data_IF_368212457267
#
_entry.id   IF_368212457267
#
_cell.length_a   1.000
_cell.length_b   1.000
_cell.length_c   1.000
_cell.angle_alpha   90.00
_cell.angle_beta   90.00
_cell.angle_gamma   90.00
#
_symmetry.space_group_name_H-M   'P 1'
#
loop_
_entity.id
_entity.type
_entity.pdbx_description
1 polymer ?
#
# COMPACT_ATOMS: atom_id res chain seq x y z
N UNK A 1 26.01 1.73 27.43
CA UNK A 1 24.64 2.15 26.98
C UNK A 1 24.71 2.96 26.17
N UNK A 2 24.98 2.25 24.53
CA UNK A 2 24.67 3.03 23.74
C UNK A 2 23.91 4.25 23.28
N UNK A 3 24.34 5.16 23.05
CA UNK A 3 23.72 6.34 23.47
C UNK A 3 22.74 6.82 22.25
N UNK A 4 21.96 7.06 22.28
CA UNK A 4 20.35 7.52 21.24
C UNK A 4 21.30 7.79 20.23
N UNK A 5 22.20 8.86 19.82
CA UNK A 5 22.87 8.78 19.06
C UNK A 5 23.65 7.95 17.88
N UNK A 6 23.90 7.01 18.91
CA UNK A 6 24.88 5.88 18.41
C UNK A 6 23.96 4.71 17.81
N UNK A 7 22.76 4.97 17.52
CA UNK A 7 21.80 4.59 17.04
C UNK A 7 21.52 4.96 15.26
N UNK A 8 21.41 6.24 15.47
CA UNK A 8 20.71 7.30 14.25
C UNK A 8 22.48 7.47 13.66
N UNK A 9 23.61 7.45 13.51
CA UNK A 9 24.96 7.77 13.23
C UNK A 9 24.99 7.01 11.78
N UNK A 10 24.73 5.83 11.77
CA UNK A 10 24.72 4.71 11.19
C UNK A 10 23.54 5.36 9.58
N UNK A 11 22.98 5.97 10.12
CA UNK A 11 21.18 6.82 9.24
C UNK A 11 21.89 7.85 8.30
N UNK A 12 22.79 8.70 9.36
CA UNK A 12 22.97 10.48 8.54
C UNK A 12 24.82 9.86 7.20
N UNK A 13 25.14 8.86 7.86
CA UNK A 13 26.27 8.31 6.58
C UNK A 13 26.29 8.38 5.30
N UNK A 14 24.68 7.88 5.50
CA UNK A 14 24.38 6.86 4.56
C UNK A 14 23.64 8.77 3.13
N UNK A 15 23.46 9.49 3.70
CA UNK A 15 22.88 10.34 3.16
C UNK A 15 23.90 11.11 1.78
N UNK A 16 23.11 11.12 1.12
CA UNK A 16 24.32 12.18 0.05
C UNK A 16 24.70 13.36 0.41
N UNK A 17 26.10 13.71 -0.22
CA UNK A 17 27.19 14.68 -0.13
C UNK A 17 26.41 16.25 -0.56
N UNK A 18 25.83 16.46 -1.08
CA UNK A 18 25.78 17.55 -2.08
C UNK A 18 24.09 17.89 -0.95
N UNK A 19 23.94 19.20 -0.76
CA UNK A 19 23.45 19.80 0.13
C UNK A 19 21.82 19.65 0.28
N UNK A 20 21.49 19.63 -0.92
CA UNK A 20 19.52 19.94 -1.49
C UNK A 20 19.81 18.54 -1.49
N UNK A 21 20.38 17.44 -1.97
CA UNK A 21 20.17 15.58 -1.71
C UNK A 21 19.97 15.27 -0.88
N UNK A 22 20.69 15.69 0.31
CA UNK A 22 20.91 15.61 1.91
C UNK A 22 19.29 15.97 2.78
N UNK A 23 19.11 17.01 2.20
CA UNK A 23 17.75 17.26 2.61
C UNK A 23 17.01 16.83 2.20
N UNK A 24 16.76 16.59 1.02
CA UNK A 24 15.63 15.74 -0.02
C UNK A 24 15.84 14.16 0.59
N UNK A 25 16.93 13.58 0.82
CA UNK A 25 16.55 12.33 1.01
C UNK A 25 16.30 12.25 2.73
N UNK A 26 16.75 13.66 3.84
CA UNK A 26 16.46 13.53 4.99
C UNK A 26 14.49 13.20 4.91
N UNK A 27 14.43 14.34 4.30
CA UNK A 27 12.72 14.89 3.73
C UNK A 27 11.78 13.98 3.93
N UNK A 28 12.62 12.92 2.65
CA UNK A 28 11.86 11.96 2.34
C UNK A 28 11.76 10.19 2.91
N UNK A 29 12.86 10.45 3.85
CA UNK A 29 13.36 9.71 5.10
C UNK A 29 12.07 9.33 5.85
N UNK A 30 11.73 11.16 6.36
CA UNK A 30 10.92 11.31 7.37
C UNK A 30 9.56 10.96 6.63
N UNK A 31 9.24 11.41 5.31
CA UNK A 31 7.80 10.79 4.89
C UNK A 31 7.55 9.77 5.21
N UNK A 32 8.39 8.61 4.59
CA UNK A 32 8.67 6.97 4.78
C UNK A 32 8.23 6.37 6.13
N UNK A 33 8.83 7.00 7.23
CA UNK A 33 8.86 7.13 8.59
C UNK A 33 7.67 7.61 9.33
N UNK A 34 6.87 8.49 8.57
CA UNK A 34 5.18 8.39 9.32
C UNK A 34 4.12 8.12 8.64
N UNK A 35 4.59 7.40 7.64
CA UNK A 35 3.61 6.90 6.47
C UNK A 35 2.31 6.17 7.56
N UNK A 36 2.38 5.09 8.22
CA UNK A 36 1.63 4.78 8.84
C UNK A 36 1.06 5.61 10.25
N UNK A 37 1.87 6.54 10.84
CA UNK A 37 1.57 7.46 11.86
C UNK A 37 0.86 8.66 11.68
N UNK A 38 0.59 9.01 10.58
CA UNK A 38 0.04 10.84 10.16
C UNK A 38 0.11 10.90 8.38
N UNK A 39 -0.78 10.96 8.02
CA UNK A 39 -0.81 11.30 6.41
C UNK A 39 -0.48 12.45 6.43
N UNK A 40 -0.99 13.24 7.26
CA UNK A 40 -0.67 14.79 7.10
C UNK A 40 0.66 15.16 7.00
N UNK A 41 1.82 14.44 7.79
CA UNK A 41 2.70 14.71 8.19
C UNK A 41 3.32 14.10 6.73
N UNK A 42 3.33 12.77 6.14
CA UNK A 42 3.62 12.04 5.52
C UNK A 42 3.87 12.80 4.24
N UNK A 43 3.04 13.38 4.03
CA UNK A 43 2.58 14.18 2.29
C UNK A 43 3.23 15.52 2.79
N UNK A 44 3.39 16.14 4.05
CA UNK A 44 4.14 17.35 3.89
C UNK A 44 5.34 17.13 3.51
N UNK A 45 6.34 16.04 4.17
CA UNK A 45 7.73 15.31 4.20
C UNK A 45 7.77 15.57 3.00
N UNK A 46 6.46 14.64 2.06
CA UNK A 46 6.96 14.31 0.58
C UNK A 46 6.87 15.60 -0.24
N UNK A 47 6.18 16.58 0.01
CA UNK A 47 5.86 17.74 -0.64
C UNK A 47 7.24 18.77 -0.19
N UNK A 48 7.63 18.76 0.74
CA UNK A 48 9.29 18.84 0.89
C UNK A 48 10.38 18.33 0.01
N UNK A 49 10.42 17.68 0.58
CA UNK A 49 11.38 15.91 -0.33
C UNK A 49 11.51 16.91 -1.35
N UNK A 50 10.14 16.51 -2.39
CA UNK A 50 10.22 16.70 -3.97
C UNK A 50 10.80 18.36 -4.18
N UNK A 51 10.74 19.23 -3.48
CA UNK A 51 10.73 20.86 -3.53
C UNK A 51 12.22 20.49 -3.53
N UNK A 52 12.40 20.04 -2.75
CA UNK A 52 14.81 19.93 -2.19
C UNK A 52 14.86 19.20 -3.60
N UNK A 53 14.89 17.89 -3.70
CA UNK A 53 14.79 17.22 -4.73
C UNK A 53 15.14 17.99 -6.67
N UNK A 54 13.86 18.55 -6.70
CA UNK A 54 13.68 20.10 -7.87
C UNK A 54 14.64 20.68 -7.98
N UNK A 55 15.23 21.23 -6.75
CA UNK A 55 16.03 22.08 -6.91
C UNK A 55 17.66 21.50 -7.10
N UNK A 56 17.76 20.42 -6.42
CA UNK A 56 19.04 19.91 -6.51
C UNK A 56 18.86 19.52 -7.99
N UNK A 57 17.76 19.10 -8.85
CA UNK A 57 18.00 18.71 -9.96
C UNK A 57 18.31 20.24 -11.08
N UNK A 58 17.31 20.94 -10.47
CA UNK A 58 18.06 22.44 -11.33
C UNK A 58 19.49 23.23 -10.83
N UNK A 59 20.19 22.82 -10.22
CA UNK A 59 21.08 23.17 -9.39
C UNK A 59 22.52 21.98 -9.94
N UNK A 60 22.54 21.22 -9.85
CA UNK A 60 23.59 20.06 -9.86
C UNK A 60 23.45 19.17 -10.77
N UNK A 61 22.36 19.01 -11.84
CA UNK A 61 21.57 18.52 -12.58
C UNK A 61 22.15 17.00 -12.50
N UNK A 62 22.00 16.38 -11.86
CA UNK A 62 22.57 14.48 -11.50
C UNK A 62 21.77 13.55 -12.65
N UNK A 63 22.74 12.74 -12.27
CA UNK A 63 21.89 11.83 -13.57
C UNK A 63 20.03 10.96 -12.71
N UNK A 64 18.59 11.09 -13.88
CA UNK A 64 17.90 10.81 -12.91
C UNK A 64 17.14 9.37 -13.52
N UNK A 65 17.10 8.76 -12.64
CA UNK A 65 16.69 7.24 -12.18
C UNK A 65 15.19 7.23 -12.26
N UNK A 66 14.42 6.25 -13.46
CA UNK A 66 12.97 6.11 -12.94
C UNK A 66 12.64 4.60 -13.40
N UNK A 67 11.84 3.95 -12.61
CA UNK A 67 11.67 2.23 -13.11
C UNK A 67 10.78 2.91 -14.64
N UNK A 68 10.87 1.41 -15.65
CA UNK A 68 10.83 1.63 -16.89
C UNK A 68 8.98 1.34 -16.88
N UNK A 69 8.38 2.40 -16.44
CA UNK A 69 6.93 2.36 -16.15
C UNK A 69 5.84 3.68 -17.06
N UNK A 70 6.95 4.65 -17.11
CA UNK A 70 7.30 6.10 -17.97
C UNK A 70 6.10 6.16 -18.77
N UNK A 71 5.87 5.38 -19.64
CA UNK A 71 4.41 5.19 -20.76
C UNK A 71 3.37 4.76 -19.72
N UNK A 72 2.91 3.90 -19.68
CA UNK A 72 1.71 3.62 -18.84
C UNK A 72 1.80 4.34 -17.43
N UNK A 73 2.56 5.06 -17.22
CA UNK A 73 2.29 5.73 -16.04
C UNK A 73 1.83 7.34 -16.53
N UNK A 74 2.48 8.00 -17.87
CA UNK A 74 2.16 9.22 -18.03
C UNK A 74 0.59 9.03 -19.19
N UNK A 75 0.08 7.99 -19.34
CA UNK A 75 -0.93 7.88 -20.21
C UNK A 75 -2.11 7.48 -19.14
N UNK A 76 -2.03 6.90 -17.77
CA UNK A 76 -2.83 7.25 -16.78
C UNK A 76 -3.08 8.41 -16.38
N UNK A 77 -1.78 9.45 -16.19
CA UNK A 77 -1.80 10.47 -15.86
C UNK A 77 -3.06 11.23 -16.96
N UNK A 78 -2.73 11.54 -18.15
CA UNK A 78 -3.22 11.56 -19.04
C UNK A 78 -4.58 11.37 -19.55
N UNK A 79 -5.38 10.69 -19.31
CA UNK A 79 -6.57 10.23 -19.21
C UNK A 79 -7.39 10.24 -17.82
N UNK A 80 -6.50 10.36 -16.64
CA UNK A 80 -6.98 11.16 -15.24
C UNK A 80 -7.61 12.51 -15.78
N UNK A 81 -6.78 13.48 -16.43
CA UNK A 81 -6.82 14.49 -16.20
C UNK A 81 -7.73 15.06 -17.49
N UNK A 82 -7.51 14.12 -18.82
CA UNK A 82 -9.26 14.47 -19.91
C UNK A 82 -10.30 13.99 -18.65
N UNK A 83 -9.86 13.23 -18.48
CA UNK A 83 -11.84 12.12 -17.37
C UNK A 83 -12.36 13.61 -16.74
N UNK A 84 -11.08 14.06 -15.86
CA UNK A 84 -11.92 15.23 -14.84
C UNK A 84 -11.76 16.27 -15.50
N UNK A 85 -11.01 17.00 -17.09
CA UNK A 85 -12.12 18.13 -17.72
C UNK A 85 -13.42 18.09 -17.99
N UNK A 86 -13.35 17.01 -18.69
CA UNK A 86 -14.97 16.33 -18.99
C UNK A 86 -15.99 16.05 -17.84
N UNK A 87 -15.47 15.53 -17.13
CA UNK A 87 -16.16 15.63 -16.07
C UNK A 87 -17.26 16.43 -15.91
N UNK A 88 -18.78 15.92 -15.55
CA UNK A 88 -20.08 17.06 -15.36
C UNK A 88 -19.53 18.05 -14.43
N UNK A 89 -18.93 17.10 -13.02
CA UNK A 89 -18.59 18.34 -11.59
C UNK A 89 -17.10 18.50 -11.70
N UNK A 90 -16.05 19.25 -12.35
CA UNK A 90 -14.77 19.20 -12.60
C UNK A 90 -14.03 18.94 -10.98
N UNK A 91 -14.10 20.19 -10.50
CA UNK A 91 -14.55 20.67 -8.97
C UNK A 91 -14.35 19.06 -8.11
N UNK A 92 -15.41 17.46 -8.46
CA UNK A 92 -15.11 16.77 -7.68
C UNK A 92 -13.78 15.84 -8.15
N UNK A 93 -13.41 16.41 -9.24
CA UNK A 93 -12.16 15.46 -9.26
C UNK A 93 -10.72 15.63 -9.29
N UNK A 94 -10.68 17.15 -8.38
CA UNK A 94 -9.44 17.60 -8.00
C UNK A 94 -9.10 16.48 -6.89
N UNK A 95 -9.68 15.74 -6.06
CA UNK A 95 -9.18 15.08 -5.09
C UNK A 95 -8.11 13.73 -6.31
N UNK A 96 -8.80 13.32 -7.21
CA UNK A 96 -8.12 12.71 -7.76
C UNK A 96 -6.58 12.87 -8.35
N UNK A 97 -6.81 14.05 -9.47
CA UNK A 97 -5.67 14.93 -9.55
C UNK A 97 -4.72 15.06 -8.21
N UNK A 98 -4.74 15.85 -7.32
CA UNK A 98 -3.69 16.15 -6.07
C UNK A 98 -3.36 14.61 -5.76
N UNK A 99 -3.93 13.04 -6.18
CA UNK A 99 -2.80 12.16 -5.68
C UNK A 99 -2.25 11.78 -6.62
N UNK A 100 -2.04 12.26 -7.84
CA UNK A 100 -1.12 12.17 -9.11
C UNK A 100 -0.07 12.47 -8.43
N UNK A 101 0.27 13.24 -7.59
CA UNK A 101 1.66 13.84 -6.83
C UNK A 101 2.08 12.53 -6.08
N UNK A 102 1.41 11.78 -5.12
CA UNK A 102 2.03 10.76 -4.86
C UNK A 102 2.75 9.66 -5.60
N UNK A 103 2.75 9.56 -7.01
CA UNK A 103 3.64 9.06 -7.79
C UNK A 103 5.12 9.52 -7.83
N UNK A 104 5.27 11.00 -7.59
CA UNK A 104 6.38 10.83 -7.06
C UNK A 104 7.42 10.30 -6.08
N UNK A 105 6.71 9.84 -5.15
CA UNK A 105 7.58 8.56 -4.49
C UNK A 105 8.38 7.45 -5.02
N UNK A 106 7.69 7.16 -6.64
CA UNK A 106 8.59 6.13 -7.48
C UNK A 106 9.95 6.94 -7.44
N UNK A 107 9.64 8.38 -7.97
CA UNK A 107 11.21 8.70 -8.77
C UNK A 107 11.88 9.32 -7.21
N UNK A 108 11.67 9.85 -6.00
CA UNK A 108 12.23 10.06 -4.90
C UNK A 108 12.89 8.79 -4.07
N UNK A 109 12.40 7.63 -4.27
CA UNK A 109 12.77 6.73 -3.61
C UNK A 109 14.41 6.06 -4.46
N UNK A 110 13.78 6.08 -6.17
CA UNK A 110 15.17 5.29 -6.62
C UNK A 110 15.95 6.41 -6.78
N UNK A 111 15.58 7.39 -6.40
CA UNK A 111 16.98 8.38 -6.72
C UNK A 111 17.61 9.26 -4.71
N UNK A 112 16.90 9.11 -4.32
CA UNK A 112 17.25 9.69 -2.57
C UNK A 112 17.38 8.74 -1.59
N UNK A 113 17.11 7.07 -1.79
CA UNK A 113 17.41 5.87 -1.21
C UNK A 113 18.72 4.96 -2.29
N UNK A 114 20.05 5.34 -1.55
CA UNK A 114 21.60 5.38 -2.12
C UNK A 114 21.92 3.82 -1.95
N UNK A 115 21.92 3.39 -1.08
CA UNK A 115 22.30 1.80 -0.76
C UNK A 115 21.19 0.89 0.16
N UNK A 116 21.24 -0.34 -0.15
CA UNK A 116 20.88 -1.26 0.50
C UNK A 116 20.37 -1.18 1.91
N UNK A 117 21.78 -0.30 2.47
CA UNK A 117 21.75 -0.32 4.26
C UNK A 117 20.53 0.81 4.57
N UNK A 118 20.60 1.99 3.71
CA UNK A 118 19.57 3.03 4.06
C UNK A 118 18.49 2.52 3.60
N UNK A 119 17.32 1.51 2.37
CA UNK A 119 16.48 1.07 2.22
C UNK A 119 15.93 -0.30 3.23
N UNK A 120 17.11 -0.89 4.17
CA UNK A 120 16.96 -1.60 5.38
C UNK A 120 16.62 -0.90 6.57
N UNK A 121 16.89 0.01 6.07
CA UNK A 121 16.82 1.00 8.11
C UNK A 121 15.24 1.72 8.07
N UNK A 122 14.90 2.11 6.51
CA UNK A 122 13.44 2.57 6.45
C UNK A 122 12.80 1.56 6.82
N UNK A 123 12.72 0.44 6.00
CA UNK A 123 11.80 -0.82 6.07
C UNK A 123 11.89 -1.35 7.61
N UNK A 124 12.86 -1.20 8.66
CA UNK A 124 12.52 -1.36 10.17
C UNK A 124 11.81 -0.46 10.65
N UNK A 125 12.05 1.13 10.29
CA UNK A 125 11.67 2.15 10.83
C UNK A 125 9.70 1.66 10.40
N UNK A 126 9.69 1.20 9.34
CA UNK A 126 8.31 0.97 8.88
C UNK A 126 7.86 -0.03 9.87
N UNK A 127 8.63 -1.19 9.61
CA UNK A 127 8.01 -2.04 10.92
C UNK A 127 7.64 -1.88 12.22
N UNK A 128 8.24 -0.92 12.73
CA UNK A 128 8.22 -0.40 14.18
C UNK A 128 6.62 0.77 13.88
N UNK A 129 6.98 1.54 13.18
CA UNK A 129 5.64 2.14 12.87
C UNK A 129 4.18 0.88 13.42
N UNK A 130 4.32 0.17 12.39
CA UNK A 130 3.66 -0.58 11.79
C UNK A 130 3.02 -1.60 13.31
N UNK A 131 3.91 -1.62 13.71
CA UNK A 131 3.85 -2.30 15.47
C UNK A 131 3.36 -1.36 16.21
N UNK A 132 3.54 -0.48 16.26
CA UNK A 132 3.12 0.88 17.70
C UNK A 132 1.99 0.87 16.55
N UNK A 133 1.46 1.21 15.30
CA UNK A 133 0.07 1.38 15.06
C UNK A 133 -0.76 -0.06 15.45
N UNK A 134 -0.27 -1.22 15.41
CA UNK A 134 -0.81 -2.11 15.94
C UNK A 134 -1.07 -2.49 17.24
N UNK A 135 -0.21 -1.98 18.13
CA UNK A 135 -0.84 -1.88 19.23
C UNK A 135 -1.99 -1.04 19.69
N UNK A 136 -1.58 0.63 18.75
CA UNK A 136 -2.46 1.17 19.42
C UNK A 136 -3.96 0.92 18.71
N UNK A 137 -4.52 0.40 17.79
CA UNK A 137 -5.47 -0.47 17.54
C UNK A 137 -6.01 -1.59 17.76
N UNK A 138 -4.99 -2.37 18.62
CA UNK A 138 -5.65 -3.38 19.47
C UNK A 138 -6.20 -3.01 20.76
N UNK A 139 -5.47 -1.35 21.50
CA UNK A 139 -6.22 -1.04 22.42
C UNK A 139 -7.77 -0.17 22.62
N UNK A 140 -7.81 0.27 20.67
CA UNK A 140 -9.01 0.43 20.36
C UNK A 140 -10.05 -0.70 20.29
N UNK A 141 -9.76 -1.46 19.88
CA UNK A 141 -10.50 -2.85 19.92
C UNK A 141 -11.07 -3.37 21.29
N UNK A 142 -9.94 -3.02 22.14
CA UNK A 142 -10.21 -3.46 23.48
C UNK A 142 -11.57 -2.58 24.33
N UNK A 143 -11.45 -1.04 23.72
CA UNK A 143 -12.05 -0.21 24.22
C UNK A 143 -13.42 -0.66 23.63
N UNK A 144 -13.44 -0.60 22.30
CA UNK A 144 -14.74 -0.90 21.45
C UNK A 144 -15.52 -2.03 21.92
N UNK A 145 -14.91 -3.42 22.32
CA UNK A 145 -15.39 -4.27 22.30
C UNK A 145 -16.26 -4.43 23.84
N UNK A 146 -15.36 -3.79 24.69
CA UNK A 146 -15.20 -3.60 26.08
C UNK A 146 -17.23 -2.98 26.42
N UNK A 147 -17.29 -1.48 25.42
CA UNK A 147 -18.50 -0.87 25.62
C UNK A 147 -19.36 -1.30 24.95
N UNK A 148 -19.40 -2.36 23.65
CA UNK A 148 -20.07 -3.24 22.41
C UNK A 148 -20.96 -4.27 23.93
N UNK A 149 -19.95 -5.28 24.73
CA UNK A 149 -20.05 -6.27 25.68
C UNK A 149 -21.32 -5.58 26.91
N UNK A 150 -20.68 -4.24 27.24
CA UNK A 150 -21.93 -3.50 27.98
C UNK A 150 -22.85 -2.81 27.94
N UNK A 151 -23.09 -2.58 26.39
CA UNK A 151 -24.33 -1.92 25.77
C UNK A 151 -25.49 -2.50 24.42
N UNK A 152 -24.39 -3.87 24.07
CA UNK A 152 -24.94 -4.35 23.01
C UNK A 152 -24.90 -6.07 22.81
N UNK A 153 -24.95 -6.91 24.39
CA UNK A 153 -24.13 -8.39 24.49
C UNK A 153 -24.73 -9.22 23.35
N UNK A 154 -25.87 -8.77 22.96
CA UNK A 154 -26.76 -9.86 21.82
C UNK A 154 -25.85 -9.69 20.57
N UNK A 155 -25.79 -8.38 20.23
CA UNK A 155 -25.10 -7.88 19.11
C UNK A 155 -24.01 -7.47 18.88
N UNK A 156 -23.27 -8.25 19.96
CA UNK A 156 -21.57 -7.58 19.18
C UNK A 156 -20.89 -7.58 18.02
N UNK A 157 -21.50 -8.88 17.40
CA UNK A 157 -20.52 -8.96 16.03
C UNK A 157 -21.21 -8.26 14.73
N UNK A 158 -22.40 -8.03 15.51
CA UNK A 158 -23.02 -6.94 14.15
C UNK A 158 -22.27 -5.58 14.32
N UNK A 159 -22.45 -4.97 15.55
CA UNK A 159 -21.87 -3.70 15.90
C UNK A 159 -20.14 -3.41 15.37
N UNK A 160 -19.43 -4.55 15.51
CA UNK A 160 -17.92 -4.89 15.28
C UNK A 160 -17.98 -4.99 13.79
N UNK A 161 -18.70 -5.00 13.01
CA UNK A 161 -18.57 -5.78 11.49
C UNK A 161 -18.51 -3.37 10.93
N UNK A 162 -19.41 -2.71 11.63
CA UNK A 162 -19.33 -1.04 11.01
C UNK A 162 -18.09 -0.63 12.54
N UNK A 163 -17.90 -1.11 13.78
CA UNK A 163 -17.20 -0.14 14.37
C UNK A 163 -15.53 -1.02 13.77
N UNK A 164 -15.30 -0.46 13.94
CA UNK A 164 -13.40 -1.34 13.07
C UNK A 164 -12.45 -0.64 13.79
N UNK A 165 -11.65 -0.94 13.97
CA UNK A 165 -9.95 -0.54 14.59
C UNK A 165 -9.72 0.70 13.21
N UNK A 166 -9.49 2.16 13.69
CA UNK A 166 -8.76 2.69 12.76
C UNK A 166 -6.55 2.78 12.66
N UNK A 167 -6.72 2.37 13.66
CA UNK A 167 -5.49 3.04 14.02
C UNK A 167 -5.23 4.24 14.31
N UNK A 168 -4.05 5.26 13.53
CA UNK A 168 -4.19 6.15 13.44
C UNK A 168 -4.58 6.80 12.04
N UNK A 169 -5.80 6.41 11.45
CA UNK A 169 -5.76 6.41 9.65
C UNK A 169 -6.68 7.20 10.27
N UNK A 170 -7.95 6.96 10.85
CA UNK A 170 -9.01 7.54 10.63
C UNK A 170 -10.66 6.83 10.19
N UNK A 171 -9.99 5.89 9.29
CA UNK A 171 -10.73 4.86 8.59
C UNK A 171 -9.88 3.64 8.68
N UNK A 172 -10.55 2.39 9.02
CA UNK A 172 -10.57 1.23 9.18
C UNK A 172 -9.99 0.38 7.78
N UNK A 173 -10.01 1.11 6.81
CA UNK A 173 -9.68 0.00 5.47
C UNK A 173 -8.81 0.97 4.95
N UNK A 174 -8.03 2.09 5.56
CA UNK A 174 -6.65 2.77 5.54
C UNK A 174 -5.67 2.05 6.13
N UNK A 175 -5.88 2.15 7.51
CA UNK A 175 -5.26 0.91 8.47
C UNK A 175 -4.91 -0.61 7.80
N UNK A 176 -6.26 -0.81 7.59
CA UNK A 176 -5.81 -2.45 6.75
C UNK A 176 -5.18 -2.92 6.15
N UNK A 177 -5.11 -1.94 4.93
CA UNK A 177 -4.83 -1.97 3.81
C UNK A 177 -3.09 -1.36 3.56
N UNK A 178 -2.66 -0.65 4.70
CA UNK A 178 -1.42 -0.56 5.00
C UNK A 178 -0.92 -1.39 5.82
N UNK A 179 -1.71 -1.84 6.54
CA UNK A 179 -0.76 -2.87 8.02
C UNK A 179 -0.73 -4.38 6.59
N UNK A 180 -1.26 -4.72 5.79
CA UNK A 180 -1.17 -5.83 4.89
C UNK A 180 -0.01 -5.11 4.20
N UNK A 181 0.54 -4.33 3.26
CA UNK A 181 1.76 -4.34 2.75
C UNK A 181 2.64 -4.64 3.68
N UNK A 182 2.60 -3.62 4.46
CA UNK A 182 3.83 -3.97 5.69
C UNK A 182 3.86 -5.23 5.97
N UNK A 183 3.07 -5.88 6.40
CA UNK A 183 2.95 -7.63 6.86
C UNK A 183 3.30 -8.56 5.74
N UNK A 184 2.64 -8.45 4.56
CA UNK A 184 3.74 -8.93 3.47
C UNK A 184 5.33 -8.64 3.26
N UNK A 185 6.12 -7.74 3.64
CA UNK A 185 6.98 -7.31 3.27
C UNK A 185 7.41 -7.62 4.59
N UNK A 186 7.17 -7.50 5.83
CA UNK A 186 7.69 -8.35 6.85
C UNK A 186 8.12 -9.49 7.12
N UNK A 187 6.84 -10.52 6.40
CA UNK A 187 6.96 -11.69 6.10
C UNK A 187 7.95 -12.45 5.11
N UNK A 188 7.88 -11.36 4.10
CA UNK A 188 9.50 -11.92 3.03
C UNK A 188 10.55 -11.10 3.61
N UNK A 189 11.20 -10.54 4.46
CA UNK A 189 11.89 -10.10 5.71
C UNK A 189 12.39 -11.29 6.29
N UNK A 190 11.44 -11.61 7.33
CA UNK A 190 11.68 -12.61 8.53
C UNK A 190 11.84 -13.96 7.44
N UNK A 191 11.60 -14.81 6.90
CA UNK A 191 11.42 -15.77 5.51
C UNK A 191 13.06 -15.79 4.98
N UNK A 192 13.09 -14.64 4.22
CA UNK A 192 14.23 -14.75 3.03
C UNK A 192 15.49 -13.50 3.36
N UNK A 193 15.20 -12.76 4.22
CA UNK A 193 16.69 -11.68 4.51
C UNK A 193 17.34 -13.17 5.51
N UNK A 194 19.00 -12.34 5.28
CA UNK A 194 19.72 -13.33 6.04
C UNK A 194 20.07 -13.06 7.95
N UNK A 195 20.26 -13.60 8.44
CA UNK A 195 20.52 -13.36 9.96
C UNK A 195 19.75 -11.95 10.55
N UNK A 196 18.11 -12.39 10.47
CA UNK A 196 17.11 -11.94 11.27
C UNK A 196 17.16 -12.51 12.24
N UNK A 197 17.15 -11.20 13.42
CA UNK A 197 16.65 -10.91 14.86
C UNK A 197 15.51 -11.49 15.11
N UNK A 198 15.33 -12.47 16.54
CA UNK A 198 14.15 -12.98 17.08
C UNK A 198 13.41 -12.00 17.39
N UNK A 199 13.48 -10.66 17.98
CA UNK A 199 12.62 -9.66 17.99
C UNK A 199 11.46 -8.84 17.27
N UNK A 200 12.06 -9.47 15.45
CA UNK A 200 10.94 -9.23 14.64
C UNK A 200 9.99 -9.89 14.33
N UNK A 201 10.02 -11.26 14.83
CA UNK A 201 8.72 -11.96 15.18
C UNK A 201 8.07 -11.72 16.20
N UNK A 202 8.03 -10.85 17.33
CA UNK A 202 6.97 -10.21 18.01
C UNK A 202 6.44 -9.11 17.53
N UNK A 203 7.49 -8.27 16.72
CA UNK A 203 6.99 -7.32 15.37
C UNK A 203 5.76 -7.82 14.51
N UNK A 204 5.84 -9.25 14.25
CA UNK A 204 4.92 -10.09 12.99
C UNK A 204 3.92 -10.05 13.89
N UNK A 205 3.61 -11.06 15.38
CA UNK A 205 2.76 -11.22 15.90
C UNK A 205 1.93 -10.11 16.36
N UNK A 206 2.66 -8.58 16.83
CA UNK A 206 1.75 -7.49 17.14
C UNK A 206 0.98 -6.94 15.43
N UNK A 207 2.03 -7.14 14.23
CA UNK A 207 1.14 -6.77 13.22
C UNK A 207 -0.17 -7.63 12.70
N UNK A 208 0.56 -9.17 12.95
CA UNK A 208 -0.40 -9.93 12.65
C UNK A 208 -2.06 -9.97 13.50
N UNK A 209 -2.23 -9.78 15.21
CA UNK A 209 -2.97 -8.99 15.86
C UNK A 209 -4.00 -8.22 14.92
N UNK A 210 -2.83 -7.19 15.19
CA UNK A 210 -3.88 -5.81 14.50
C UNK A 210 -4.73 -6.18 13.16
N UNK A 211 -4.24 -6.99 11.98
CA UNK A 211 -5.02 -7.39 11.11
C UNK A 211 -6.10 -8.22 11.33
N UNK A 212 -5.96 -9.04 12.31
CA UNK A 212 -7.13 -9.94 12.63
C UNK A 212 -8.02 -9.32 13.33
N UNK A 213 -7.86 -8.44 14.32
CA UNK A 213 -8.70 -7.42 14.80
C UNK A 213 -9.46 -6.54 14.27
N UNK A 214 -8.42 -6.46 12.72
CA UNK A 214 -9.08 -5.53 12.16
C UNK A 214 -10.88 -5.70 11.75
N UNK A 215 -11.25 -6.93 11.81
CA UNK A 215 -12.31 -7.36 10.91
C UNK A 215 -12.23 -7.51 9.38
N UNK A 216 -11.61 -6.72 8.58
CA UNK A 216 -11.88 -6.50 7.60
C UNK A 216 -11.26 -7.84 6.38
N UNK A 217 -12.37 -8.65 6.28
CA UNK A 217 -11.89 -9.65 4.57
C UNK A 217 -11.60 -9.42 4.16
N UNK A 218 -11.49 -8.49 2.81
CA UNK A 218 -10.88 -8.24 1.83
C UNK A 218 -9.15 -8.22 2.45
N UNK A 219 -8.62 -7.19 3.73
CA UNK A 219 -7.07 -7.62 4.21
C UNK A 219 -7.21 -9.17 4.49
N UNK A 220 -7.84 -9.44 5.54
CA UNK A 220 -7.43 -10.94 5.18
C UNK A 220 -7.27 -11.84 4.46
N UNK A 221 -7.33 -11.95 3.26
CA UNK A 221 -7.74 -12.91 1.38
C UNK A 221 -6.20 -11.74 1.21
N UNK A 222 -5.85 -10.62 1.30
CA UNK A 222 -4.32 -10.19 0.83
C UNK A 222 -3.42 -10.46 1.60
N UNK A 223 -3.39 -10.56 2.77
CA UNK A 223 -2.75 -11.68 3.42
C UNK A 223 -2.38 -12.77 3.29
N UNK A 224 -3.25 -13.50 3.40
CA UNK A 224 -3.08 -14.92 2.96
C UNK A 224 -2.68 -15.36 1.70
N UNK A 225 -2.67 -14.48 0.52
CA UNK A 225 -2.20 -14.88 -0.71
C UNK A 225 -0.90 -14.50 -0.55
N UNK A 226 -0.44 -13.26 -0.36
CA UNK A 226 0.64 -12.86 -0.02
C UNK A 226 1.79 -14.07 0.69
N UNK A 227 1.03 -14.63 1.88
CA UNK A 227 1.37 -15.71 2.88
C UNK A 227 1.94 -16.99 1.90
N UNK A 228 0.61 -17.34 1.07
CA UNK A 228 0.67 -18.64 0.16
C UNK A 228 2.40 -18.22 -0.83
N UNK A 229 2.13 -17.10 -1.24
CA UNK A 229 3.37 -16.83 -2.57
C UNK A 229 4.30 -16.75 -1.76
N UNK A 230 5.33 -16.61 -0.81
CA UNK A 230 5.84 -16.43 0.26
C UNK A 230 6.84 -17.74 0.64
N UNK A 231 5.69 -18.41 0.68
CA UNK A 231 5.90 -19.60 1.49
C UNK A 231 6.42 -20.64 0.57
N UNK A 232 5.16 -20.54 -0.98
CA UNK A 232 5.85 -20.86 -2.08
C UNK A 232 7.59 -20.77 -2.48
N UNK A 233 7.60 -19.57 -2.28
CA UNK A 233 8.92 -18.95 -2.50
C UNK A 233 9.79 -19.12 -2.01
N UNK A 234 9.86 -19.77 -0.51
CA UNK A 234 10.53 -20.55 0.50
C UNK A 234 11.00 -21.69 1.03
N UNK A 235 9.84 -22.21 0.89
CA UNK A 235 9.70 -23.91 1.21
C UNK A 235 8.09 -24.36 0.40
N UNK A 236 8.13 -24.39 -0.85
CA UNK A 236 6.19 -24.98 -0.98
C UNK A 236 5.83 -25.98 -0.48
N UNK A 237 6.82 -27.04 -0.07
CA UNK A 237 6.70 -28.34 0.36
C UNK A 237 5.70 -28.12 1.93
N UNK A 238 5.70 -26.46 2.56
CA UNK A 238 4.90 -26.18 3.61
C UNK A 238 3.45 -25.59 3.52
N UNK A 239 2.96 -25.91 1.84
CA UNK A 239 1.61 -25.56 1.55
C UNK A 239 0.90 -26.89 1.71
N UNK A 240 1.39 -27.84 1.62
CA UNK A 240 0.67 -28.93 2.11
C UNK A 240 0.21 -28.69 3.41
N UNK A 241 1.06 -28.41 4.62
CA UNK A 241 0.38 -28.36 5.56
C UNK A 241 -1.00 -27.16 6.01
N UNK A 242 -0.35 -26.25 5.05
CA UNK A 242 -1.71 -25.07 4.71
C UNK A 242 -3.08 -25.36 5.67
N UNK A 243 -3.81 -26.37 4.83
CA UNK A 243 -5.30 -26.65 4.83
C UNK A 243 -5.60 -27.03 6.33
N UNK A 244 -4.69 -27.82 6.55
CA UNK A 244 -4.55 -28.14 8.36
C UNK A 244 -4.65 -26.89 9.65
N UNK A 245 -3.18 -26.25 8.84
CA UNK A 245 -3.57 -25.07 9.79
C UNK A 245 -4.54 -24.08 9.55
N UNK A 246 -5.28 -23.93 8.70
CA UNK A 246 -6.03 -23.03 8.40
C UNK A 246 -7.74 -23.91 8.94
N UNK A 247 -7.72 -25.04 9.01
CA UNK A 247 -8.59 -26.13 9.81
C UNK A 247 -8.18 -25.38 11.47
N UNK A 248 -7.35 -26.03 12.00
CA UNK A 248 -7.08 -26.01 13.79
C UNK A 248 -7.16 -24.24 14.06
N UNK A 249 -6.82 -23.52 12.82
CA UNK A 249 -7.14 -21.72 13.71
C UNK A 249 -8.51 -21.48 12.96
N UNK A 250 -9.41 -21.94 12.14
CA UNK A 250 -10.34 -21.65 12.19
C UNK A 250 -11.11 -22.47 13.64
N UNK A 251 -11.13 -23.88 13.95
CA UNK A 251 -11.44 -24.42 15.32
C UNK A 251 -11.01 -23.23 16.49
N UNK A 252 -10.26 -23.13 16.15
CA UNK A 252 -9.17 -22.51 17.51
C UNK A 252 -9.60 -20.86 17.67
N UNK A 253 -10.16 -20.61 16.34
CA UNK A 253 -10.52 -19.02 16.59
C UNK A 253 -11.76 -18.79 17.47
N UNK A 254 -12.06 -17.85 18.38
CA UNK A 254 -13.10 -17.07 18.78
C UNK A 254 -14.34 -17.20 18.12
N UNK A 255 -15.69 -17.57 18.75
CA UNK A 255 -16.64 -17.16 18.11
C UNK A 255 -17.06 -16.26 17.26
N UNK A 256 -16.65 -15.14 16.78
CA UNK A 256 -16.99 -14.09 16.62
C UNK A 256 -16.12 -14.02 15.24
N UNK A 257 -15.14 -14.46 15.38
CA UNK A 257 -13.85 -14.89 14.28
C UNK A 257 -14.21 -15.54 13.54
N UNK A 258 -15.11 -16.77 13.62
CA UNK A 258 -15.76 -17.91 13.00
C UNK A 258 -16.92 -17.10 12.12
N UNK A 259 -17.47 -16.47 12.50
CA UNK A 259 -18.72 -16.10 12.05
C UNK A 259 -18.08 -14.72 10.83
N UNK A 260 -17.07 -14.25 11.85
CA UNK A 260 -16.71 -13.67 10.26
C UNK A 260 -16.24 -14.24 9.09
N UNK A 261 -15.62 -15.17 9.34
CA UNK A 261 -15.11 -16.27 8.06
C UNK A 261 -16.39 -16.90 7.41
N UNK A 262 -17.21 -17.51 8.22
CA UNK A 262 -18.63 -18.27 7.49
C UNK A 262 -19.08 -16.60 6.59
N UNK A 263 -19.43 -15.87 7.24
CA UNK A 263 -19.95 -14.97 6.24
C UNK A 263 -19.35 -14.90 4.62
N UNK A 264 -18.15 -15.28 4.70
CA UNK A 264 -17.06 -15.46 3.18
C UNK A 264 -18.01 -16.21 2.43
N UNK A 265 -18.56 -17.29 2.77
CA UNK A 265 -19.06 -18.36 1.97
C UNK A 265 -20.70 -18.01 1.84
N UNK A 266 -21.41 -17.34 2.58
CA UNK A 266 -22.84 -17.40 2.44
C UNK A 266 -23.07 -15.64 1.99
N UNK A 267 -23.48 -15.09 0.76
CA UNK A 267 -23.36 -13.98 0.51
C UNK A 267 -24.90 -13.61 0.72
N UNK A 268 -25.61 -13.95 0.59
CA UNK A 268 -27.39 -13.93 1.21
C UNK A 268 -27.46 -13.10 2.34
N UNK A 269 -26.51 -14.23 3.45
CA UNK A 269 -26.85 -13.71 4.62
C UNK A 269 -25.96 -12.27 5.18
N UNK A 270 -25.15 -11.36 4.24
CA UNK A 270 -24.12 -10.32 4.90
C UNK A 270 -24.64 -8.86 3.58
N UNK A 271 -25.42 -8.01 4.44
CA UNK A 271 -25.65 -6.85 3.73
C UNK A 271 -24.60 -6.23 3.32
N UNK A 272 -23.26 -6.53 3.43
CA UNK A 272 -22.42 -5.48 2.88
C UNK A 272 -21.75 -6.38 1.45
N UNK A 273 -22.06 -7.56 1.49
CA UNK A 273 -21.97 -8.36 -0.59
C UNK A 273 -22.84 -7.48 -1.26
N UNK A 274 -24.24 -7.74 -0.32
CA UNK A 274 -25.54 -7.40 -1.22
C UNK A 274 -25.03 -5.77 -1.84
N UNK A 275 -24.94 -4.73 -1.18
CA UNK A 275 -24.19 -3.57 -1.43
C UNK A 275 -23.45 -3.80 -2.08
N UNK A 276 -22.30 -4.46 -2.26
CA UNK A 276 -21.35 -4.41 -3.52
C UNK A 276 -21.57 -4.91 -4.47
N UNK A 277 -22.96 -6.06 -4.61
CA UNK A 277 -22.64 -6.54 -5.92
C UNK A 277 -24.12 -4.95 -6.41
N UNK A 278 -24.97 -4.47 -5.83
CA UNK A 278 -25.21 -3.16 -6.37
C UNK A 278 -24.60 -2.66 -6.87
N UNK A 279 -23.36 -2.19 -6.10
CA UNK A 279 -22.11 -1.01 -6.87
C UNK A 279 -21.85 -1.62 -7.98
N UNK A 280 -21.50 -2.95 -8.03
CA UNK A 280 -21.05 -3.37 -8.90
C UNK A 280 -21.61 -3.18 -10.50
N UNK A 281 -22.74 -3.60 -10.47
CA UNK A 281 -24.37 -3.34 -11.50
C UNK A 281 -24.20 -1.77 -12.00
N UNK A 282 -24.25 -1.05 -10.70
CA UNK A 282 -23.95 0.24 -10.78
C UNK A 282 -22.95 0.78 -11.64
N UNK A 283 -21.96 0.38 -11.21
CA UNK A 283 -20.73 0.78 -12.24
C UNK A 283 -20.24 0.24 -13.13
N UNK A 284 -20.62 -1.14 -13.69
CA UNK A 284 -20.91 -1.66 -14.99
C UNK A 284 -22.33 -1.10 -16.06
N UNK A 285 -22.84 -0.53 -15.87
CA UNK A 285 -23.84 0.42 -16.39
C UNK A 285 -22.82 1.68 -16.74
N UNK A 286 -22.29 2.49 -15.81
CA UNK A 286 -21.55 3.82 -16.17
C UNK A 286 -20.39 3.62 -16.91
N UNK A 287 -20.18 2.30 -17.01
CA UNK A 287 -18.40 2.00 -17.81
C UNK A 287 -19.70 1.81 -19.52
N UNK A 288 -20.36 1.26 -19.68
CA UNK A 288 -21.48 1.23 -20.45
C UNK A 288 -21.65 2.44 -21.41
N UNK A 289 -22.23 3.05 -20.65
CA UNK A 289 -22.91 4.51 -21.08
C UNK A 289 -21.04 5.16 -21.50
N UNK A 290 -20.15 5.42 -20.65
CA UNK A 290 -19.34 6.19 -20.54
C UNK A 290 -18.12 5.64 -20.88
N UNK A 291 -17.97 4.69 -21.93
CA UNK A 291 -16.21 3.81 -22.09
C UNK A 291 -15.13 4.36 -21.96
N UNK A 292 -15.28 6.14 -22.53
CA UNK A 292 -13.61 6.48 -22.88
C UNK A 292 -13.62 7.41 -21.96
N UNK A 293 -14.07 7.73 -21.57
CA UNK A 293 -13.83 8.87 -20.46
C UNK A 293 -14.38 8.95 -18.66
N UNK A 294 -15.29 7.96 -18.62
CA UNK A 294 -16.50 7.81 -17.35
C UNK A 294 -16.79 8.85 -17.19
N UNK A 295 -17.67 8.93 -16.26
CA UNK A 295 -18.27 10.28 -14.97
C UNK A 295 -17.82 10.97 -14.69
N UNK A 296 -16.51 11.17 -14.86
CA UNK A 296 -15.65 11.72 -14.25
C UNK A 296 -14.79 11.64 -12.72
N UNK A 297 -14.02 11.17 -12.32
CA UNK A 297 -13.24 11.15 -10.85
C UNK A 297 -14.20 11.76 -9.96
N UNK A 298 -14.31 11.18 -8.92
CA UNK A 298 -15.14 11.63 -7.68
C UNK A 298 -16.56 12.16 -8.15
N UNK A 299 -17.21 11.59 -9.09
CA UNK A 299 -18.56 11.74 -9.59
C UNK A 299 -19.56 11.12 -9.58
N UNK A 300 -19.00 9.93 -8.80
CA UNK A 300 -20.00 8.52 -8.56
C UNK A 300 -21.10 8.85 -7.95
N UNK A 301 -21.18 9.50 -6.78
CA UNK A 301 -21.84 9.51 -5.90
C UNK A 301 -23.25 10.31 -6.32
N UNK A 302 -22.62 11.16 -7.13
CA UNK A 302 -23.78 12.55 -7.49
C UNK A 302 -24.49 11.78 -8.53
N UNK A 303 -23.91 10.82 -9.57
CA UNK A 303 -24.61 9.70 -10.58
C UNK A 303 -25.02 8.66 -10.48
N UNK A 304 -25.24 8.27 -9.08
CA UNK A 304 -25.19 7.15 -8.88
C UNK A 304 -26.98 6.49 -9.11
N UNK A 305 -27.73 7.25 -8.52
CA UNK A 305 -29.32 6.66 -8.89
C UNK A 305 -29.43 6.75 -10.39
N UNK A 306 -28.99 7.53 -11.45
CA UNK A 306 -29.45 7.62 -12.37
C UNK A 306 -28.59 6.14 -13.36
N UNK A 307 -28.19 5.33 -13.00
CA UNK A 307 -27.64 3.94 -13.36
C UNK A 307 -28.15 2.78 -12.72
N UNK A 308 -28.66 2.61 -11.39
CA UNK A 308 -29.57 1.86 -10.44
C UNK A 308 -30.49 0.99 -12.06
N UNK A 309 -30.51 -0.45 -11.41
CA UNK A 309 -31.26 -1.12 -12.26
C UNK A 309 -33.05 -0.78 -12.15
N UNK A 310 -33.84 -0.66 -13.57
CA UNK A 310 -35.25 -0.02 -13.37
C UNK A 310 -35.99 -0.94 -11.89
N UNK A 311 -37.03 -0.10 -11.22
CA UNK A 311 -37.33 -0.15 -10.23
C UNK A 311 -36.78 -0.54 -8.86
N UNK A 312 -35.34 -0.24 -8.87
CA UNK A 312 -34.64 -0.71 -7.52
C UNK A 312 -35.14 0.27 -6.82
N UNK A 313 -35.26 0.28 -5.40
CA UNK A 313 -34.83 1.11 -4.35
C UNK A 313 -33.06 0.89 -4.15
N UNK A 314 -32.43 2.26 -4.03
CA UNK A 314 -30.81 1.92 -3.48
C UNK A 314 -31.06 0.80 -2.16
N UNK A 315 -30.58 0.49 -2.27
CA UNK A 315 -29.65 -0.09 -0.81
C UNK A 315 -28.73 1.32 0.01
N UNK A 316 -29.53 1.28 1.30
CA UNK A 316 -28.94 2.76 1.63
C UNK A 316 -27.39 2.00 2.34
N UNK A 317 -26.79 3.02 2.10
CA UNK A 317 -25.01 3.13 2.01
C UNK A 317 -24.51 3.66 1.42
N UNK A 318 -23.00 3.90 1.27
CA UNK A 318 -22.13 5.01 1.02
C UNK A 318 -22.11 4.57 -0.57
N UNK A 319 -22.03 5.49 -1.41
CA UNK A 319 -22.27 5.47 -2.54
C UNK A 319 -21.11 5.91 -3.42
N UNK A 320 -20.24 6.05 -2.77
CA UNK A 320 -18.66 7.69 -3.22
C UNK A 320 -18.27 6.72 -3.84
N UNK A 321 -17.67 5.13 -3.66
CA UNK A 321 -16.73 4.13 -4.20
C UNK A 321 -17.49 2.53 -4.43
N UNK A 322 -17.39 2.46 -5.72
CA UNK A 322 -17.80 1.04 -6.27
C UNK A 322 -17.16 -0.84 -5.55
N UNK A 323 -16.08 -0.12 -4.70
CA UNK A 323 -15.48 -1.07 -3.71
C UNK A 323 -15.40 -2.32 -4.30
N UNK A 324 -14.62 -1.72 -5.98
CA UNK A 324 -13.44 -2.68 -6.75
C UNK A 324 -12.68 -1.63 -7.45
N UNK A 325 -11.40 -1.43 -7.19
CA UNK A 325 -10.72 -0.41 -8.26
C UNK A 325 -10.72 -0.70 -9.79
N UNK A 326 -11.12 -1.96 -10.25
CA UNK A 326 -10.84 -2.13 -11.50
C UNK A 326 -12.44 -1.64 -12.32
N UNK A 327 -13.82 -1.36 -11.16
CA UNK A 327 -15.14 -1.15 -11.80
C UNK A 327 -14.86 0.29 -12.02
N UNK A 328 -14.08 1.05 -10.71
CA UNK A 328 -14.17 2.58 -10.47
C UNK A 328 -13.26 3.01 -11.44
N UNK A 329 -12.08 2.83 -11.47
CA UNK A 329 -11.67 3.41 -12.46
C UNK A 329 -12.20 3.66 -13.72
N UNK A 330 -12.56 2.29 -14.39
CA UNK A 330 -13.33 1.98 -15.32
C UNK A 330 -14.88 3.18 -15.84
N UNK A 331 -15.61 2.91 -14.59
CA UNK A 331 -16.40 3.99 -14.23
C UNK A 331 -16.10 5.36 -14.43
N UNK A 332 -14.99 5.98 -13.49
CA UNK A 332 -14.89 7.28 -13.68
C UNK A 332 -14.48 8.02 -14.85
N UNK A 333 -13.14 7.01 -15.25
CA UNK A 333 -11.97 7.55 -15.92
C UNK A 333 -11.98 6.70 -17.16
N UNK A 334 -13.29 5.98 -18.03
CA UNK A 334 -13.01 4.89 -18.81
C UNK A 334 -12.36 4.10 -18.87
N UNK A 335 -12.42 2.91 -19.72
CA UNK A 335 -11.60 2.24 -20.48
C UNK A 335 -10.02 2.40 -20.74
N UNK A 336 -9.81 3.73 -21.34
CA UNK A 336 -8.47 4.08 -21.95
C UNK A 336 -7.58 4.23 -20.68
N UNK A 337 -8.22 4.64 -19.32
CA UNK A 337 -7.32 4.75 -18.05
C UNK A 337 -7.28 3.72 -17.45
N UNK A 338 -8.39 2.80 -17.44
CA UNK A 338 -8.26 1.00 -16.91
C UNK A 338 -7.45 0.79 -17.51
N UNK A 339 -7.20 0.90 -18.95
CA UNK A 339 -6.60 -0.10 -19.73
C UNK A 339 -4.60 0.31 -19.31
N UNK A 340 -4.61 1.34 -18.83
CA UNK A 340 -3.21 2.25 -19.08
C UNK A 340 -2.63 1.97 -17.66
N UNK A 341 -3.57 1.87 -16.50
CA UNK A 341 -3.29 1.58 -14.66
C UNK A 341 -3.47 0.02 -14.93
N UNK A 342 -3.85 -0.71 -15.40
CA UNK A 342 -3.76 -2.67 -15.72
C UNK A 342 -2.61 -2.61 -16.22
N UNK A 343 -1.85 -1.73 -17.70
CA UNK A 343 -0.56 -2.44 -17.73
C UNK A 343 0.01 -1.32 -16.73
N UNK A 344 0.07 -0.08 -15.92
CA UNK A 344 1.42 0.31 -15.00
C UNK A 344 1.20 -1.17 -14.03
N UNK A 345 0.39 -1.39 -13.36
CA UNK A 345 0.39 -2.35 -12.34
C UNK A 345 0.93 -3.40 -12.88
N UNK A 346 0.75 -3.78 -14.34
CA UNK A 346 1.62 -5.15 -14.56
C UNK A 346 2.88 -4.60 -14.96
N UNK A 347 3.58 -3.60 -15.27
CA UNK A 347 4.72 -3.49 -15.48
C UNK A 347 5.62 -2.84 -13.88
N UNK A 348 4.93 -2.87 -12.95
CA UNK A 348 5.47 -3.09 -11.87
C UNK A 348 5.59 -4.06 -11.46
N UNK A 349 4.94 -4.95 -11.07
CA UNK A 349 4.77 -6.80 -11.42
C UNK A 349 5.95 -6.91 -11.91
N UNK A 350 5.86 -7.33 -13.26
CA UNK A 350 6.99 -7.68 -14.28
C UNK A 350 8.38 -7.20 -14.04
N UNK A 351 8.51 -5.51 -13.58
CA UNK A 351 9.42 -5.63 -12.97
C UNK A 351 10.47 -5.74 -11.88
N UNK A 352 9.58 -5.86 -10.76
CA UNK A 352 9.81 -6.72 -9.45
C UNK A 352 10.37 -8.31 -9.92
N UNK A 353 9.41 -8.66 -10.66
CA UNK A 353 9.98 -10.37 -11.16
C UNK A 353 10.97 -10.42 -11.89
N UNK A 354 11.52 -9.75 -12.69
CA UNK A 354 13.06 -9.60 -13.75
C UNK A 354 13.79 -9.59 -12.69
N UNK A 355 13.94 -8.11 -11.86
CA UNK A 355 15.00 -7.96 -10.56
C UNK A 355 14.94 -8.86 -9.68
N UNK A 356 14.13 -9.82 -9.21
CA UNK A 356 14.07 -11.09 -8.20
C UNK A 356 14.62 -12.10 -8.80
N UNK A 357 14.94 -12.45 -10.22
CA UNK A 357 15.74 -13.51 -10.37
C UNK A 357 17.33 -13.01 -11.31
N UNK A 358 17.74 -11.59 -10.41
CA UNK A 358 18.90 -10.81 -10.57
C UNK A 358 19.62 -10.62 -9.67
N UNK A 359 18.44 -10.52 -8.36
CA UNK A 359 19.71 -9.92 -7.05
C UNK A 359 20.10 -11.10 -6.36
N UNK A 360 20.84 -11.70 -5.79
CA UNK A 360 21.00 -12.72 -4.57
C UNK A 360 20.69 -12.15 -2.82
N UNK A 361 21.49 -11.06 -2.71
CA UNK A 361 22.00 -11.15 -1.30
C UNK A 361 20.40 -10.45 -0.73
N UNK A 362 19.75 -9.46 -1.66
CA UNK A 362 18.44 -8.77 -0.71
C UNK A 362 17.26 -9.23 -1.60
N UNK A 363 17.11 -10.39 -2.09
CA UNK A 363 16.05 -11.40 -2.58
C UNK A 363 14.39 -10.94 -2.28
N UNK A 364 14.48 -10.90 -0.61
CA UNK A 364 13.77 -10.44 0.24
C UNK A 364 12.62 -9.13 -0.28
N UNK A 365 13.46 -8.14 -0.94
CA UNK A 365 12.78 -6.79 -0.98
C UNK A 365 11.74 -7.17 -2.20
N UNK A 366 12.59 -8.19 -3.49
CA UNK A 366 12.02 -8.17 -4.67
C UNK A 366 10.87 -9.12 -4.55
N UNK A 367 10.42 -10.10 -3.26
CA UNK A 367 9.57 -10.74 -2.91
C UNK A 367 8.38 -10.07 -2.02
N UNK A 368 8.74 -9.22 -1.48
CA UNK A 368 8.00 -8.38 -0.54
C UNK A 368 7.43 -7.49 -1.21
N UNK A 369 7.63 -6.91 -2.64
CA UNK A 369 7.16 -5.88 -3.57
C UNK A 369 6.15 -7.42 -4.56
N UNK A 370 6.16 -8.37 -5.27
CA UNK A 370 5.45 -8.91 -5.58
C UNK A 370 4.71 -9.40 -4.45
N UNK A 371 4.63 -9.51 -2.95
CA UNK A 371 3.74 -10.28 -2.67
C UNK A 371 2.52 -9.41 -1.87
N UNK A 372 3.45 -7.63 -2.01
CA UNK A 372 2.59 -6.62 -1.86
C UNK A 372 1.65 -6.31 -2.59
N UNK A 373 2.33 -6.34 -3.90
CA UNK A 373 1.28 -5.93 -5.20
C UNK A 373 0.38 -7.52 -5.36
N UNK A 374 0.48 -8.37 -4.73
CA UNK A 374 -0.23 -9.93 -5.03
C UNK A 374 -1.60 -9.40 -3.82
N UNK A 375 -1.13 -8.93 -3.35
CA UNK A 375 -2.04 -8.52 -1.64
C UNK A 375 -2.85 -7.34 -2.40
N UNK A 376 -2.11 -6.38 -2.79
CA UNK A 376 -3.00 -4.91 -2.89
C UNK A 376 -4.19 -5.47 -4.53
N UNK A 377 -3.64 -5.82 -5.40
CA UNK A 377 -4.51 -6.07 -6.15
C UNK A 377 -5.41 -6.87 -5.72
N UNK A 378 -5.85 -8.36 -4.98
CA UNK A 378 -6.47 -9.11 -4.99
C UNK A 378 -7.84 -8.39 -3.85
N UNK A 379 -7.24 -7.28 -2.79
CA UNK A 379 -7.92 -6.84 -2.06
C UNK A 379 -9.00 -5.85 -2.42
N UNK A 380 -8.24 -5.05 -3.93
CA UNK A 380 -8.73 -4.10 -4.70
C UNK A 380 -9.78 -4.10 -5.34
N UNK A 381 -10.11 -6.07 -5.64
CA UNK A 381 -11.27 -6.44 -6.41
C UNK A 381 -12.55 -6.09 -5.57
N UNK A 382 -11.91 -5.86 -4.54
CA UNK A 382 -13.15 -5.87 -3.21
C UNK A 382 -13.41 -4.89 -2.38
N UNK A 383 -12.10 -3.20 -2.71
CA UNK A 383 -11.89 -2.72 -2.45
C UNK A 383 -11.40 -1.53 -3.01
N UNK A 384 -11.55 0.09 -2.79
CA UNK A 384 -10.73 0.77 -3.70
C UNK A 384 -9.86 1.23 -3.30
N UNK A 385 -8.95 0.35 -2.60
CA UNK A 385 -7.18 0.98 -1.89
C UNK A 385 -6.27 1.90 -2.79
N UNK A 386 -6.44 1.57 -4.12
CA UNK A 386 -5.93 2.59 -5.23
C UNK A 386 -5.99 3.90 -4.72
N UNK A 387 -7.41 4.33 -4.52
CA UNK A 387 -8.11 5.52 -4.15
C UNK A 387 -7.78 6.37 -3.22
N UNK A 388 -7.24 5.71 -2.17
CA UNK A 388 -7.15 6.35 -0.83
C UNK A 388 -5.32 6.04 -0.47
N UNK A 389 -4.83 7.92 0.02
CA UNK A 389 -3.67 7.95 -0.01
C UNK A 389 -2.88 7.15 0.72
N UNK A 390 -3.14 7.07 1.81
CA UNK A 390 -2.65 6.19 2.95
C UNK A 390 -1.81 4.96 2.29
N UNK A 391 -2.64 4.26 1.82
CA UNK A 391 -2.63 2.52 1.30
C UNK A 391 -1.83 2.52 -0.08
N UNK A 392 -1.95 3.61 -1.21
CA UNK A 392 -1.02 3.70 -1.96
C UNK A 392 0.12 4.58 -1.95
N UNK A 393 0.60 5.48 -1.20
CA UNK A 393 1.91 6.09 -0.70
C UNK A 393 2.67 4.58 -0.37
N UNK A 394 2.11 3.57 0.66
CA UNK A 394 3.17 2.54 1.23
C UNK A 394 3.30 1.88 0.14
N UNK A 395 1.81 1.39 -1.05
CA UNK A 395 2.13 0.80 -2.14
C UNK A 395 3.22 0.91 -3.08
N UNK A 396 3.42 2.44 -3.36
CA UNK A 396 4.21 2.44 -4.62
C UNK A 396 5.37 2.77 -3.76
N UNK A 397 5.54 3.03 -2.46
CA UNK A 397 7.29 2.41 -1.75
C UNK A 397 7.38 1.10 -1.97
N UNK A 398 6.38 0.19 -1.62
CA UNK A 398 7.40 -0.81 -1.60
C UNK A 398 7.31 -1.67 -3.07
N UNK A 399 6.69 -0.88 -4.10
CA UNK A 399 6.82 -1.26 -5.83
C UNK A 399 8.13 -0.43 -6.23
N UNK A 400 8.86 0.55 -5.55
CA UNK A 400 10.26 1.31 -5.91
C UNK A 400 10.97 0.61 -5.39
N UNK A 401 11.14 -0.55 -4.00
CA UNK A 401 11.85 -0.65 -3.44
C UNK A 401 12.96 -1.67 -4.39
N UNK A 402 12.77 -2.14 -4.94
CA UNK A 402 13.36 -3.79 -5.61
C UNK A 402 14.61 -3.03 -6.70
N UNK A 403 14.22 -1.93 -7.10
CA UNK A 403 15.14 -1.02 -8.10
C UNK A 403 16.82 -0.57 -7.04
N UNK A 404 16.13 0.12 -5.58
CA UNK A 404 17.47 0.22 -5.26
C UNK A 404 18.73 -0.91 -4.80
N UNK A 405 17.82 -2.57 -4.54
CA UNK A 405 18.39 -3.03 -4.71
C UNK A 405 19.18 -3.69 -5.57
N UNK A 406 18.55 -3.79 -7.17
CA UNK A 406 19.29 -4.08 -8.38
C UNK A 406 20.07 -2.79 -8.39
N UNK A 407 20.24 -1.63 -8.70
CA UNK A 407 21.50 -0.73 -8.66
C UNK A 407 22.19 -0.95 -7.44
N UNK A 408 22.20 -1.35 -6.37
CA UNK A 408 23.24 -1.63 -5.46
C UNK A 408 24.27 -2.50 -5.52
N UNK A 409 23.46 -3.82 -5.79
CA UNK A 409 24.00 -4.90 -6.65
C UNK A 409 25.14 -5.04 -7.95
N UNK A 410 24.31 -4.29 -8.66
CA UNK A 410 25.27 -4.24 -10.11
C UNK A 410 26.18 -2.99 -9.81
N UNK A 411 26.96 -2.71 -8.88
CA UNK A 411 28.07 -1.51 -8.34
C UNK A 411 27.51 -0.20 -8.86
N UNK A 412 26.77 -0.08 -9.76
CA UNK A 412 26.00 1.62 -10.17
C UNK A 412 25.98 2.50 -9.15
N UNK A 413 25.62 2.04 -8.14
CA UNK A 413 25.27 3.07 -6.62
C UNK A 413 26.94 3.76 -6.19
N UNK A 414 28.07 3.35 -6.38
CA UNK A 414 29.47 3.71 -6.06
C UNK A 414 29.84 4.47 -7.10
N UNK A 415 29.56 4.44 -8.22
CA UNK A 415 29.65 4.93 -9.63
C UNK A 415 29.75 6.31 -9.66
N UNK A 416 28.83 7.04 -8.60
CA UNK A 416 27.84 8.27 -8.91
C UNK A 416 28.88 9.29 -7.86
N UNK A 417 30.05 8.82 -7.00
CA UNK A 417 30.88 9.87 -6.01
C UNK A 417 32.40 9.56 -6.92
N UNK A 418 32.52 10.48 -7.62
CA UNK A 418 33.75 10.87 -8.42
C UNK A 418 35.04 10.92 -6.78
N UNK A 419 35.93 9.71 -6.60
CA UNK A 419 36.73 9.84 -5.03
C UNK A 419 37.29 11.25 -5.82
N UNK A 420 37.29 12.01 -4.87
CA UNK A 420 38.65 13.13 -4.61
C UNK A 420 39.98 12.29 -4.66
N UNK A 421 40.48 12.41 -5.83
CA UNK A 421 41.80 12.02 -5.79
C UNK A 421 42.60 13.18 -5.12
N UNK A 422 42.89 13.09 -4.05
CA UNK A 422 43.92 13.94 -3.67
C UNK A 422 45.74 13.66 -4.60
N UNK A 423 46.11 14.38 -4.76
CA UNK A 423 47.03 14.76 -5.60
C UNK A 423 48.26 14.06 -4.64
N UNK A 424 49.19 12.73 -4.47
CA UNK A 424 50.02 12.53 -3.50
C UNK A 424 51.28 13.38 -4.10
N UNK A 425 51.37 14.28 -3.12
CA UNK A 425 52.69 15.14 -3.43
C UNK A 425 53.94 14.67 -3.02
N UNK A 426 54.72 14.48 -4.63
CA UNK A 426 56.03 13.47 -4.03
C UNK A 426 57.06 14.65 -3.47
#
# INVERSE_FOLDING_TARGET
>A
MTSFRDLFKPAFSELPTATYARWASALFSLSVLTFLLSLAAAQAFLALAALAYAVHLWRDRPAVHFPPIKAPLALFCLFTLLSTWKAANPGAGGFAVRKLVLFTILLLTANLVTSARHLKLLWQGIFLESALAGLVASGQFAVIYRHLRAVHPDRIYYYLTFERIPGFMGHWMNFGGQQMLVFAALVAFLLLAPRVKKFWWVVLAIVALSIVLNFTRGVWLGCFVAVIYLIGCWRPRLLWLLPVLLLVGYLAAPSLFQQRLRSIGLPTSDPSLAIRFEMWQVGGRMVRAHPWLGVGPGNIEQVYLLYLPPGKVPIVGYHEHLHNNVLQLGAERGLPCLASWLWLMGALAWHSWKIRRRIRQNRWVAEAALAGWLAFFLEGLFECNFGTSPVLMVFLFVMSTPLIVQRSESGEGEASHPASSLPVSA
#
